data_IF_134738960639
#
_entry.id   IF_134738960639
#
_cell.length_a   1.000
_cell.length_b   1.000
_cell.length_c   1.000
_cell.angle_alpha   90.00
_cell.angle_beta   90.00
_cell.angle_gamma   90.00
#
_symmetry.space_group_name_H-M   'P 1'
#
loop_
_entity.id
_entity.type
_entity.pdbx_description
1 polymer ?
#
# COMPACT_ATOMS: atom_id res chain seq x y z
N UNK A 1 -10.18 11.49 -13.99
CA UNK A 1 -9.70 10.28 -13.64
C UNK A 1 -11.09 10.06 -12.61
N UNK A 2 -11.43 9.98 -11.74
CA UNK A 2 -12.61 9.33 -11.10
C UNK A 2 -13.37 9.28 -11.30
N UNK A 3 -14.67 9.86 -12.31
CA UNK A 3 -15.59 10.03 -13.33
C UNK A 3 -15.67 8.42 -14.18
N UNK A 4 -14.58 8.73 -15.23
CA UNK A 4 -14.16 7.42 -16.17
C UNK A 4 -13.54 5.96 -15.35
N UNK A 5 -12.70 5.80 -13.76
CA UNK A 5 -13.01 4.39 -13.14
C UNK A 5 -14.03 4.54 -12.84
N UNK A 6 -14.94 5.04 -12.22
CA UNK A 6 -16.13 4.92 -12.00
C UNK A 6 -17.53 4.28 -13.45
N UNK A 7 -17.53 4.64 -14.67
CA UNK A 7 -17.98 4.13 -15.46
C UNK A 7 -17.50 3.05 -16.05
N UNK A 8 -15.63 2.56 -15.88
CA UNK A 8 -15.64 1.61 -16.26
C UNK A 8 -15.88 0.09 -15.04
N UNK A 9 -15.69 0.61 -13.98
CA UNK A 9 -15.67 -0.58 -12.96
C UNK A 9 -16.88 -0.51 -11.93
N UNK A 10 -17.87 0.28 -12.15
CA UNK A 10 -19.02 0.70 -11.03
C UNK A 10 -18.74 1.50 -10.26
N UNK A 11 -19.26 2.57 -9.80
CA UNK A 11 -19.45 3.25 -8.56
C UNK A 11 -19.47 2.28 -7.58
N UNK A 12 -20.07 1.77 -7.21
CA UNK A 12 -20.30 -0.05 -6.25
C UNK A 12 -19.40 -0.25 -5.88
N UNK A 13 -18.20 0.19 -6.92
CA UNK A 13 -17.09 -0.89 -6.89
C UNK A 13 -15.77 -0.23 -5.80
N UNK A 14 -16.15 1.22 -5.93
CA UNK A 14 -14.97 1.84 -5.30
C UNK A 14 -14.78 1.26 -3.88
N UNK A 15 -13.89 1.45 -2.93
CA UNK A 15 -13.25 1.26 -2.49
C UNK A 15 -12.56 2.70 -1.28
N UNK A 16 -11.29 2.94 -1.97
CA UNK A 16 -10.78 3.70 -1.35
C UNK A 16 -10.23 4.87 -2.29
N UNK A 17 -9.90 6.04 -2.06
CA UNK A 17 -8.72 6.92 -2.76
C UNK A 17 -7.33 6.92 -1.76
N UNK A 18 -6.56 6.64 -2.05
CA UNK A 18 -5.49 6.80 -1.18
C UNK A 18 -4.28 8.11 -1.56
N UNK A 19 -3.99 8.36 -0.98
CA UNK A 19 -3.16 9.57 -0.86
C UNK A 19 -1.97 8.63 -0.64
N UNK A 20 -0.66 8.70 -1.34
CA UNK A 20 0.60 8.38 -1.65
C UNK A 20 1.24 9.98 -1.67
N UNK A 21 1.50 9.72 -0.01
CA UNK A 21 2.48 11.33 0.43
C UNK A 21 4.22 11.04 0.01
N UNK A 22 4.63 12.32 -0.33
CA UNK A 22 5.94 11.92 -0.21
C UNK A 22 6.17 13.47 -0.25
N UNK A 23 8.08 13.28 0.38
CA UNK A 23 8.40 14.51 0.27
C UNK A 23 8.90 15.14 -0.42
N UNK A 24 8.87 16.18 -1.46
CA UNK A 24 9.19 16.98 -2.59
C UNK A 24 9.49 18.14 -2.82
N UNK A 25 10.82 18.53 -3.22
CA UNK A 25 10.72 20.04 -3.00
C UNK A 25 10.65 20.44 -4.19
N UNK A 26 9.77 21.84 -4.76
CA UNK A 26 9.44 22.11 -5.88
C UNK A 26 9.46 23.82 -5.57
N UNK A 27 9.98 24.69 -6.35
CA UNK A 27 9.86 26.31 -6.35
C UNK A 27 8.42 26.47 -7.01
N UNK A 28 7.31 26.48 -5.63
CA UNK A 28 6.13 27.11 -6.32
C UNK A 28 5.84 28.67 -5.90
N UNK A 29 5.61 29.26 -6.80
CA UNK A 29 5.23 30.72 -6.74
C UNK A 29 3.95 30.80 -6.30
N UNK A 30 2.83 30.05 -6.81
CA UNK A 30 1.56 30.40 -6.87
C UNK A 30 1.11 29.11 -6.12
N UNK A 31 -0.02 28.93 -4.71
CA UNK A 31 -0.54 27.50 -4.54
C UNK A 31 0.44 26.97 -4.00
N UNK A 32 -0.43 25.89 -3.24
CA UNK A 32 -0.05 24.80 -2.02
C UNK A 32 0.99 24.23 -2.81
N UNK A 33 2.36 23.39 -2.28
CA UNK A 33 3.06 22.41 -2.83
C UNK A 33 2.08 20.78 -3.36
N UNK A 34 2.31 20.24 -4.18
CA UNK A 34 1.95 19.27 -4.25
C UNK A 34 2.95 18.26 -4.27
N UNK A 35 2.75 17.56 -2.75
CA UNK A 35 3.34 15.87 -2.35
C UNK A 35 2.68 15.09 -1.97
N UNK A 36 2.03 14.82 -3.01
CA UNK A 36 1.11 13.35 -3.27
C UNK A 36 0.91 12.84 -4.60
N UNK A 37 0.48 11.62 -4.45
CA UNK A 37 -0.39 11.32 -6.03
C UNK A 37 -1.14 10.55 -4.99
N UNK A 38 -2.57 10.27 -6.16
CA UNK A 38 -3.51 10.09 -5.74
C UNK A 38 -3.74 8.45 -6.49
N UNK A 39 -3.89 7.43 -5.80
CA UNK A 39 -4.38 6.03 -6.24
C UNK A 39 -5.63 5.71 -5.96
N UNK A 40 -6.20 5.45 -6.95
CA UNK A 40 -7.65 4.98 -6.58
C UNK A 40 -8.38 3.21 -6.96
N UNK A 41 -8.56 2.98 -5.77
CA UNK A 41 -9.06 1.57 -5.18
C UNK A 41 -10.52 1.12 -5.52
N UNK A 42 -10.44 -0.33 -6.47
CA UNK A 42 -11.51 -0.67 -6.89
C UNK A 42 -11.47 -1.72 -6.93
N UNK A 43 -12.84 -2.42 -6.33
CA UNK A 43 -12.44 -4.37 -6.39
C UNK A 43 -14.04 -4.74 -6.64
N UNK A 44 -14.17 -5.57 -7.28
CA UNK A 44 -15.51 -6.05 -7.76
C UNK A 44 -15.55 -7.33 -6.85
N UNK A 45 -14.63 -7.69 -5.66
CA UNK A 45 -14.80 -8.91 -5.27
C UNK A 45 -14.31 -8.29 -3.77
N UNK A 46 -15.19 -8.24 -2.75
CA UNK A 46 -14.98 -7.68 -1.62
C UNK A 46 -14.37 -8.85 -1.03
N UNK A 47 -13.77 -10.09 -0.87
CA UNK A 47 -13.23 -11.27 -0.37
C UNK A 47 -11.47 -11.02 -0.10
N UNK A 48 -11.22 -10.16 -1.69
CA UNK A 48 -10.40 -10.29 -1.91
C UNK A 48 -9.59 -9.10 -1.43
N UNK A 49 -9.23 -9.10 -0.31
CA UNK A 49 -8.65 -8.00 0.53
C UNK A 49 -8.27 -8.35 1.41
N UNK A 50 -6.35 -8.30 1.78
CA UNK A 50 -5.64 -9.00 2.77
C UNK A 50 -5.30 -7.31 3.44
N UNK A 51 -5.87 -7.20 4.58
CA UNK A 51 -5.33 -6.42 5.51
C UNK A 51 -4.47 -6.29 5.72
N UNK A 52 -3.41 -5.36 5.36
CA UNK A 52 -2.00 -5.02 5.65
C UNK A 52 -2.07 -4.12 7.19
N UNK A 53 -1.12 -4.02 7.91
CA UNK A 53 -1.11 -4.12 9.14
C UNK A 53 0.50 -2.62 9.05
N UNK A 54 0.65 -1.95 10.16
CA UNK A 54 2.08 -1.11 10.58
C UNK A 54 2.06 -1.22 11.86
N UNK A 55 3.11 -0.99 12.03
CA UNK A 55 3.59 -1.41 13.54
C UNK A 55 2.93 0.29 14.56
N UNK A 56 2.75 0.31 15.98
CA UNK A 56 1.96 1.44 16.28
C UNK A 56 3.51 2.64 16.67
N UNK A 57 3.24 3.74 16.27
CA UNK A 57 3.92 4.80 15.89
C UNK A 57 4.13 5.32 17.19
N UNK A 58 3.68 4.81 18.49
CA UNK A 58 3.88 4.58 19.60
C UNK A 58 3.95 3.86 20.62
N UNK A 59 4.48 3.31 21.30
CA UNK A 59 4.19 1.91 21.98
C UNK A 59 3.03 2.31 22.88
N UNK A 60 2.71 3.06 23.56
CA UNK A 60 2.03 3.89 24.51
C UNK A 60 0.33 4.03 23.82
N UNK A 61 0.62 4.19 22.93
CA UNK A 61 -0.80 4.95 22.09
C UNK A 61 -2.15 3.87 21.85
N UNK A 62 -2.03 2.34 22.41
CA UNK A 62 -3.00 1.80 22.36
C UNK A 62 -2.79 0.65 23.60
N UNK A 63 -2.57 0.63 24.75
CA UNK A 63 -3.28 -0.34 25.54
C UNK A 63 -4.13 -0.87 25.50
N UNK A 64 -4.09 -1.90 24.71
CA UNK A 64 -5.62 -2.55 24.25
C UNK A 64 -6.27 -3.33 25.29
N UNK A 65 -6.62 -2.50 26.23
CA UNK A 65 -7.36 -2.72 27.64
C UNK A 65 -8.78 -2.94 27.48
N UNK A 66 -9.11 -4.35 28.22
CA UNK A 66 -10.53 -4.32 27.73
C UNK A 66 -11.43 -3.24 28.64
N UNK A 67 -12.59 -3.10 27.79
CA UNK A 67 -13.92 -1.84 28.43
C UNK A 67 -14.85 -2.76 28.58
N UNK A 68 -15.87 -3.13 30.11
CA UNK A 68 -16.96 -3.34 30.39
C UNK A 68 -17.26 -2.08 30.69
N UNK A 69 -18.90 -2.30 30.74
CA UNK A 69 -19.73 -1.06 31.88
C UNK A 69 -20.25 -1.73 32.88
N UNK A 70 -19.70 -0.75 33.66
CA UNK A 70 -19.85 -0.77 34.93
C UNK A 70 -21.00 0.62 35.86
N UNK A 71 -22.06 0.71 36.37
CA UNK A 71 -23.24 1.23 36.69
C UNK A 71 -23.45 2.30 35.51
N UNK A 72 -23.29 1.09 34.47
CA UNK A 72 -23.89 2.18 32.99
C UNK A 72 -22.66 3.28 32.43
N UNK A 73 -21.78 2.88 33.40
CA UNK A 73 -20.39 3.40 32.24
C UNK A 73 -19.52 3.27 32.14
N UNK A 74 -18.61 3.19 30.41
CA UNK A 74 -17.91 2.56 30.49
C UNK A 74 -16.32 2.63 30.82
N UNK A 75 -16.18 1.70 31.39
CA UNK A 75 -14.68 1.78 32.18
C UNK A 75 -13.76 0.54 31.71
N UNK A 76 -12.31 0.72 31.91
CA UNK A 76 -11.85 -0.02 31.84
C UNK A 76 -11.27 -1.12 32.65
N UNK A 77 -11.16 -2.38 32.45
CA UNK A 77 -11.54 -3.51 33.42
C UNK A 77 -10.07 -3.38 33.84
N UNK A 78 -9.72 -3.97 35.33
CA UNK A 78 -8.59 -4.12 35.81
C UNK A 78 -8.73 -5.63 36.37
N UNK A 79 -7.52 -5.94 36.38
CA UNK A 79 -7.08 -7.14 36.95
C UNK A 79 -6.95 -7.39 39.00
N UNK A 80 -6.99 -8.30 39.57
CA UNK A 80 -6.67 -8.48 40.93
C UNK A 80 -5.76 -7.72 41.42
N UNK A 81 -4.85 -7.54 40.83
CA UNK A 81 -3.69 -6.80 41.09
C UNK A 81 -3.99 -5.32 41.09
N UNK A 82 -4.83 -4.70 40.39
CA UNK A 82 -4.84 -3.30 40.22
C UNK A 82 -4.61 -3.18 38.67
N UNK A 83 -4.20 -3.93 37.84
CA UNK A 83 -3.51 -3.53 36.65
C UNK A 83 -4.36 -3.28 35.34
N UNK A 84 -4.31 -2.80 34.28
CA UNK A 84 -5.79 -3.24 33.46
C UNK A 84 -5.87 -4.00 32.54
N UNK A 85 -6.82 -4.61 32.36
CA UNK A 85 -7.17 -6.13 31.89
C UNK A 85 -6.43 -5.86 30.47
N UNK A 86 -5.57 -6.45 29.71
CA UNK A 86 -5.14 -6.71 28.20
C UNK A 86 -6.30 -7.36 27.60
N UNK A 87 -6.17 -7.12 26.43
CA UNK A 87 -6.64 -8.37 25.32
C UNK A 87 -5.57 -9.42 25.23
N UNK A 88 -5.75 -10.25 25.17
CA UNK A 88 -5.05 -11.47 24.73
C UNK A 88 -5.10 -11.58 22.99
N UNK A 89 -5.04 -10.51 22.44
CA UNK A 89 -4.95 -10.37 20.64
C UNK A 89 -2.98 -10.70 20.19
N UNK A 90 -2.83 -11.10 19.27
CA UNK A 90 -1.69 -11.30 18.74
C UNK A 90 -1.57 -9.88 18.14
N UNK A 91 -0.89 -9.28 18.50
CA UNK A 91 -0.26 -7.70 18.62
C UNK A 91 0.76 -7.61 16.87
N UNK A 92 -0.66 -7.85 16.15
CA UNK A 92 -0.55 -7.20 14.63
C UNK A 92 -0.29 -6.07 13.67
N UNK A 93 -0.66 -4.93 15.07
CA UNK A 93 -0.39 -3.99 14.64
C UNK A 93 -2.04 -2.71 14.37
N UNK A 94 -1.52 -1.47 13.98
CA UNK A 94 -2.47 -0.97 13.12
C UNK A 94 -3.24 -1.32 11.93
N UNK A 95 -4.43 -1.32 11.91
CA UNK A 95 -4.49 -1.78 10.22
C UNK A 95 -4.09 -0.63 9.44
N UNK A 96 -3.32 -0.63 7.82
CA UNK A 96 -2.92 0.40 7.43
C UNK A 96 -4.13 1.87 7.08
N UNK A 97 -4.17 2.67 7.34
CA UNK A 97 -4.96 3.69 6.64
C UNK A 97 -4.51 3.76 5.11
N UNK A 98 -5.90 4.91 4.51
CA UNK A 98 -5.23 5.76 3.59
C UNK A 98 -4.36 6.85 3.02
N UNK A 99 -3.81 6.95 3.82
CA UNK A 99 -2.76 8.02 3.46
C UNK A 99 -1.24 7.47 4.05
N UNK A 100 -0.70 7.27 2.91
CA UNK A 100 0.68 6.05 3.11
C UNK A 100 1.55 6.84 2.85
N UNK A 101 2.32 7.37 3.61
CA UNK A 101 3.55 8.19 3.74
C UNK A 101 5.12 7.09 3.55
N UNK A 102 5.74 7.21 1.94
CA UNK A 102 6.33 6.15 1.50
C UNK A 102 7.37 7.45 0.48
N UNK A 103 8.81 7.59 0.47
CA UNK A 103 9.38 8.42 -0.46
C UNK A 103 9.20 8.11 -1.74
N UNK A 104 9.08 8.67 -2.78
CA UNK A 104 9.20 8.58 -4.01
C UNK A 104 10.66 7.88 -4.46
N UNK A 105 11.10 6.94 -5.42
CA UNK A 105 12.54 6.76 -6.01
C UNK A 105 13.81 7.95 -5.91
N UNK A 106 14.42 7.60 -4.94
CA UNK A 106 15.72 8.81 -4.94
C UNK A 106 16.54 8.63 -5.72
N UNK A 107 17.36 9.98 -6.60
CA UNK A 107 18.56 9.69 -7.82
C UNK A 107 19.29 8.36 -6.90
N UNK A 108 19.85 8.41 -6.27
CA UNK A 108 20.87 7.18 -5.52
C UNK A 108 20.10 5.78 -4.79
N UNK A 109 19.14 5.72 -5.18
CA UNK A 109 18.70 4.28 -4.51
C UNK A 109 18.96 3.30 -5.62
N UNK A 110 19.38 2.27 -4.55
CA UNK A 110 19.87 0.84 -5.17
C UNK A 110 19.07 0.17 -6.64
N UNK A 111 18.19 0.74 -6.35
CA UNK A 111 16.58 -0.16 -6.71
C UNK A 111 16.19 0.48 -8.38
N UNK A 112 16.96 1.80 -8.49
CA UNK A 112 16.98 2.56 -9.46
C UNK A 112 17.74 1.98 -10.79
N UNK A 113 16.75 2.06 -12.16
CA UNK A 113 17.52 1.85 -13.36
C UNK A 113 17.03 2.78 -14.12
N UNK A 114 17.27 3.80 -13.64
CA UNK A 114 17.48 4.66 -14.75
C UNK A 114 16.13 5.55 -15.83
N UNK A 115 14.68 4.43 -15.29
CA UNK A 115 13.67 4.51 -16.02
C UNK A 115 12.83 6.14 -15.19
N UNK A 116 12.84 7.06 -16.20
CA UNK A 116 11.98 8.17 -15.24
C UNK A 116 11.11 8.47 -14.63
N UNK A 117 9.84 7.15 -15.01
CA UNK A 117 8.55 7.22 -14.07
C UNK A 117 8.43 5.82 -13.10
N UNK A 118 9.61 5.56 -12.87
CA UNK A 118 9.93 4.33 -12.06
C UNK A 118 9.73 4.63 -10.95
N UNK A 119 8.66 3.43 -10.47
CA UNK A 119 7.93 3.50 -8.96
C UNK A 119 8.71 2.58 -7.83
N UNK A 120 8.81 3.34 -6.43
CA UNK A 120 9.83 2.33 -5.63
C UNK A 120 9.03 1.00 -5.39
N UNK A 121 9.90 0.47 -5.25
CA UNK A 121 9.16 -1.16 -4.84
C UNK A 121 8.24 -1.24 -3.64
N UNK A 122 8.63 -1.21 -2.40
CA UNK A 122 7.79 -0.64 -1.51
C UNK A 122 6.15 -0.34 -1.47
N UNK A 123 5.73 0.72 -2.77
CA UNK A 123 4.79 0.95 -2.82
C UNK A 123 4.12 -0.44 -3.65
N UNK A 124 5.06 -0.77 -4.91
CA UNK A 124 4.09 -1.77 -5.73
C UNK A 124 3.68 -2.92 -4.70
N UNK A 125 4.77 -3.48 -4.22
CA UNK A 125 4.61 -4.63 -2.94
C UNK A 125 3.66 -4.24 -2.04
N UNK A 126 3.70 -3.13 -1.28
CA UNK A 126 2.03 -3.04 -0.80
C UNK A 126 1.01 -3.01 -1.44
N UNK A 127 0.66 -2.79 -2.75
CA UNK A 127 -0.19 -2.84 -3.47
C UNK A 127 -1.00 -4.72 -3.52
N UNK A 128 0.35 -5.22 -4.57
CA UNK A 128 0.12 -6.51 -4.10
C UNK A 128 -0.29 -7.42 -3.48
N UNK A 129 0.63 -6.99 -2.47
CA UNK A 129 0.01 -7.97 -1.39
C UNK A 129 -1.44 -7.51 -0.69
N UNK A 130 -1.96 -6.87 -0.69
CA UNK A 130 -2.98 -5.69 -0.44
C UNK A 130 -3.99 -6.24 -1.55
N UNK A 131 -4.26 -6.76 -2.23
CA UNK A 131 -5.06 -6.61 -3.28
C UNK A 131 -4.80 -8.58 -3.95
N UNK A 132 -4.22 -9.46 -3.76
CA UNK A 132 -3.53 -10.51 -4.21
C UNK A 132 -2.86 -11.56 -3.38
N UNK A 133 -3.19 -12.82 -3.54
CA UNK A 133 -2.23 -14.01 -3.22
C UNK A 133 -1.68 -14.65 -3.71
N UNK A 134 -0.16 -15.67 -3.22
CA UNK A 134 0.24 -16.51 -4.06
C UNK A 134 -0.37 -17.37 -4.97
N UNK A 135 0.19 -17.19 -6.10
CA UNK A 135 -0.44 -17.82 -7.55
C UNK A 135 -1.36 -16.93 -8.05
N UNK A 136 -1.77 -15.95 -8.04
CA UNK A 136 -2.76 -15.11 -8.62
C UNK A 136 -1.99 -14.22 -9.33
N UNK A 137 -2.79 -13.71 -10.42
CA UNK A 137 -2.24 -13.00 -11.73
C UNK A 137 -2.30 -11.57 -11.83
N UNK A 138 -1.49 -11.13 -11.62
CA UNK A 138 -1.44 -9.54 -11.70
C UNK A 138 -1.25 -9.11 -13.09
N UNK A 139 -2.28 -7.94 -13.19
CA UNK A 139 -1.68 -7.22 -14.46
C UNK A 139 -1.40 -6.21 -14.60
N UNK A 140 -0.19 -5.42 -15.46
CA UNK A 140 0.34 -4.06 -15.36
C UNK A 140 0.07 -3.64 -17.17
N UNK A 141 -0.74 -2.66 -17.58
CA UNK A 141 -0.79 -2.37 -18.95
C UNK A 141 0.25 -1.24 -19.38
N UNK A 142 0.73 -0.86 -18.24
CA UNK A 142 1.75 0.56 -18.28
C UNK A 142 2.98 -0.23 -17.63
N UNK A 143 3.72 -0.84 -17.87
CA UNK A 143 4.55 -1.98 -17.12
C UNK A 143 6.07 -0.75 -16.96
N UNK A 144 6.07 0.16 -17.47
CA UNK A 144 7.22 0.73 -17.70
C UNK A 144 8.36 0.63 -17.33
N UNK A 145 9.79 0.11 -15.74
CA UNK A 145 10.20 -0.14 -15.55
C UNK A 145 10.08 -1.56 -15.12
N UNK A 146 8.95 -2.35 -15.40
CA UNK A 146 9.09 -3.60 -14.67
C UNK A 146 8.71 -3.49 -13.34
N UNK A 147 9.11 -2.88 -12.47
CA UNK A 147 8.69 -2.94 -10.83
C UNK A 147 7.48 -3.52 -10.19
N UNK A 148 6.17 -3.86 -10.89
CA UNK A 148 5.59 -4.75 -10.67
C UNK A 148 5.33 -6.36 -10.82
N UNK A 149 6.46 -6.41 -12.56
CA UNK A 149 6.44 -7.69 -12.84
C UNK A 149 7.68 -8.39 -11.32
N UNK A 150 8.73 -7.57 -11.36
CA UNK A 150 9.98 -8.42 -10.12
C UNK A 150 8.87 -7.90 -9.06
N UNK A 151 8.05 -7.49 -8.66
CA UNK A 151 7.59 -7.52 -7.21
C UNK A 151 6.52 -9.20 -7.32
N UNK A 152 6.01 -9.09 -8.39
CA UNK A 152 4.94 -10.63 -8.40
C UNK A 152 6.20 -11.45 -8.45
N UNK A 153 7.23 -11.27 -9.19
CA UNK A 153 7.85 -12.38 -9.16
C UNK A 153 8.83 -12.91 -7.61
N UNK A 154 9.39 -11.82 -6.95
CA UNK A 154 9.39 -12.08 -5.12
C UNK A 154 8.67 -12.60 -4.56
N UNK A 155 7.14 -12.02 -4.89
CA UNK A 155 5.83 -12.55 -4.48
C UNK A 155 5.35 -13.90 -4.66
N UNK A 156 5.78 -14.55 -5.27
CA UNK A 156 4.98 -16.01 -5.93
C UNK A 156 3.95 -15.51 -6.48
N UNK A 157 3.39 -14.22 -6.96
CA UNK A 157 2.33 -13.93 -8.16
C UNK A 157 2.83 -14.16 -9.44
N UNK A 158 1.70 -14.47 -10.53
CA UNK A 158 1.67 -14.87 -11.65
C UNK A 158 2.01 -13.29 -11.96
N UNK A 159 2.27 -12.97 -13.38
CA UNK A 159 2.19 -11.59 -14.30
C UNK A 159 1.65 -11.58 -15.59
N UNK A 160 0.71 -10.23 -15.93
CA UNK A 160 0.97 -10.35 -17.55
C UNK A 160 1.57 -8.46 -17.43
N UNK A 161 2.23 -8.31 -18.33
CA UNK A 161 2.55 -6.94 -18.50
C UNK A 161 2.48 -6.63 -19.86
N UNK A 162 2.89 -5.13 -20.18
CA UNK A 162 2.90 -4.47 -21.62
C UNK A 162 3.23 -2.92 -21.25
N UNK A 163 3.61 -2.34 -22.39
CA UNK A 163 4.03 -0.93 -22.56
C UNK A 163 4.13 -1.28 -24.04
N UNK A 164 4.22 0.06 -24.48
CA UNK A 164 4.35 0.58 -25.91
C UNK A 164 5.75 0.78 -26.37
N UNK A 165 6.30 1.10 -25.12
CA UNK A 165 7.77 1.14 -25.71
C UNK A 165 8.59 0.27 -25.21
N UNK A 166 9.59 -0.62 -26.42
CA UNK A 166 9.96 -1.24 -26.47
C UNK A 166 11.30 -1.59 -25.23
N UNK A 167 12.06 -0.42 -25.38
CA UNK A 167 12.75 -0.06 -24.13
C UNK A 167 12.64 -0.46 -22.69
N UNK A 168 11.19 -0.18 -22.28
CA UNK A 168 10.40 -0.48 -21.31
C UNK A 168 10.48 -2.14 -21.00
N UNK A 169 10.24 -2.98 -21.93
CA UNK A 169 10.09 -4.50 -21.94
C UNK A 169 11.88 -4.79 -21.83
N UNK A 170 12.56 -4.43 -22.57
CA UNK A 170 14.31 -4.75 -22.53
C UNK A 170 14.75 -4.51 -21.02
N UNK A 171 14.43 -3.46 -20.25
CA UNK A 171 14.80 -2.85 -18.99
C UNK A 171 14.14 -4.25 -17.72
N UNK A 172 12.69 -4.56 -18.28
CA UNK A 172 11.80 -5.33 -17.25
C UNK A 172 12.56 -6.57 -17.67
N UNK A 173 12.99 -7.13 -18.59
CA UNK A 173 13.40 -8.58 -19.12
C UNK A 173 14.82 -8.79 -18.30
N UNK A 174 15.90 -7.77 -18.02
CA UNK A 174 16.81 -7.65 -17.50
C UNK A 174 16.63 -8.05 -15.79
N UNK A 175 15.90 -7.18 -15.16
CA UNK A 175 15.08 -6.98 -14.16
C UNK A 175 14.96 -8.45 -13.94
N UNK A 176 14.25 -9.36 -14.24
CA UNK A 176 13.70 -10.41 -13.96
C UNK A 176 14.69 -11.10 -14.50
N UNK A 177 15.59 -11.51 -14.94
CA UNK A 177 17.12 -12.08 -15.21
C UNK A 177 17.67 -11.73 -13.82
N UNK A 178 17.92 -10.55 -12.95
CA UNK A 178 18.24 -10.74 -12.04
C UNK A 178 17.87 -10.62 -10.69
N UNK A 179 16.45 -11.71 -10.87
CA UNK A 179 15.63 -12.02 -9.74
C UNK A 179 15.80 -13.36 -9.30
N UNK A 180 16.95 -14.01 -8.71
CA UNK A 180 16.75 -15.01 -8.24
C UNK A 180 15.54 -15.95 -7.48
#
# INVERSE_FOLDING_TARGET
MRILMDDVFGYENFRNEIAWWYKRWSNISFGFQKMHDVILFYSKDKSKFNIQYQDYSKPNEIEDTVRGIIDGKLVRLKNDDGSFKKRETENKGVPLHDVWEMQHLQPTAKERVGYQTQKPKALIERIIKASSNEGDTVADYYLGSGTTAVVCKELNRNFIGCDINPKAIEITNARLDAVT
#
